data_IF_516737146353
#
_entry.id   IF_516737146353
#
_cell.length_a   1.000
_cell.length_b   1.000
_cell.length_c   1.000
_cell.angle_alpha   90.00
_cell.angle_beta   90.00
_cell.angle_gamma   90.00
#
_symmetry.space_group_name_H-M   'P 1'
#
loop_
_entity.id
_entity.type
_entity.pdbx_description
1 polymer ?
#
# COMPACT_ATOMS: atom_id res chain seq x y z
N UNK A 1 -2.03 15.85 11.88
CA UNK A 1 -3.25 15.89 10.85
C UNK A 1 -4.12 14.58 10.42
N UNK A 2 -3.18 13.24 9.80
CA UNK A 2 -3.66 12.26 9.80
C UNK A 2 -4.40 11.44 11.04
N UNK A 3 -4.00 11.60 12.39
CA UNK A 3 -4.73 11.38 13.36
C UNK A 3 -6.51 11.99 13.38
N UNK A 4 -6.40 12.80 13.71
CA UNK A 4 -7.83 13.45 13.86
C UNK A 4 -8.53 13.10 12.40
N UNK A 5 -7.85 13.16 11.39
CA UNK A 5 -8.54 12.89 10.03
C UNK A 5 -9.23 11.45 9.90
N UNK A 6 -8.54 10.52 10.62
CA UNK A 6 -9.04 9.27 10.66
C UNK A 6 -10.23 9.31 11.84
N UNK A 7 -10.42 9.86 13.22
CA UNK A 7 -11.33 9.49 14.07
C UNK A 7 -12.12 10.41 13.37
N UNK A 8 -12.41 11.34 12.44
CA UNK A 8 -13.13 12.07 12.04
C UNK A 8 -14.00 10.92 10.80
N UNK A 9 -13.50 10.86 10.38
CA UNK A 9 -14.02 9.58 9.65
C UNK A 9 -15.57 9.37 9.12
N UNK A 10 -15.94 9.17 10.47
CA UNK A 10 -17.93 8.55 10.67
C UNK A 10 -18.06 9.98 10.53
N UNK A 11 -17.96 11.48 11.06
CA UNK A 11 -19.01 12.78 10.68
C UNK A 11 -18.73 13.03 9.74
N UNK A 12 -17.17 13.13 8.73
CA UNK A 12 -17.36 13.39 7.70
C UNK A 12 -18.00 12.48 6.14
N UNK A 13 -18.26 11.33 6.61
CA UNK A 13 -18.90 10.21 6.21
C UNK A 13 -21.12 10.53 6.08
N UNK A 14 -21.46 11.65 7.47
CA UNK A 14 -22.27 11.22 7.59
C UNK A 14 -22.49 12.65 6.72
N UNK A 15 -22.13 13.45 6.42
CA UNK A 15 -22.10 14.94 5.97
C UNK A 15 -22.16 14.78 4.87
N UNK A 16 -21.51 13.69 3.66
CA UNK A 16 -21.37 13.62 2.10
C UNK A 16 -22.46 12.80 1.64
N UNK A 17 -23.17 12.14 2.40
CA UNK A 17 -24.66 11.38 1.96
C UNK A 17 -25.32 11.22 0.30
N UNK A 18 -25.07 12.61 -0.45
CA UNK A 18 -25.49 12.63 -1.57
C UNK A 18 -24.30 12.88 -2.76
N UNK A 19 -24.33 12.35 -3.29
CA UNK A 19 -23.36 11.75 -4.81
C UNK A 19 -23.94 13.04 -5.39
N UNK A 20 -23.75 14.19 -5.29
CA UNK A 20 -23.64 15.52 -6.15
C UNK A 20 -21.96 15.55 -7.08
N UNK A 21 -22.17 16.28 -7.94
CA UNK A 21 -21.02 16.83 -8.52
C UNK A 21 -19.79 17.82 -7.17
N UNK A 22 -20.74 18.21 -6.63
CA UNK A 22 -20.32 18.85 -5.07
C UNK A 22 -18.83 17.66 -4.24
N UNK A 23 -19.53 16.43 -4.21
CA UNK A 23 -19.30 15.46 -3.38
C UNK A 23 -18.49 15.10 -3.92
N UNK A 24 -17.88 14.63 -5.68
CA UNK A 24 -16.34 14.41 -6.50
C UNK A 24 -15.87 15.27 -5.85
N UNK A 25 -15.57 17.28 -6.08
CA UNK A 25 -14.82 17.68 -5.90
C UNK A 25 -14.21 17.67 -4.85
N UNK A 26 -15.63 17.79 -3.66
CA UNK A 26 -14.85 17.99 -1.76
C UNK A 26 -13.97 16.31 -1.54
N UNK A 27 -14.48 15.32 -1.91
CA UNK A 27 -13.66 13.95 -1.86
C UNK A 27 -12.37 13.75 -2.71
N UNK A 28 -11.92 14.38 -3.80
CA UNK A 28 -10.80 14.60 -4.01
C UNK A 28 -9.89 16.10 -3.36
N UNK A 29 -10.49 16.82 -2.99
CA UNK A 29 -9.76 17.60 -1.86
C UNK A 29 -8.98 17.19 -0.95
N UNK A 30 -10.19 16.11 -0.42
CA UNK A 30 -10.35 15.29 0.75
C UNK A 30 -9.07 14.21 1.05
N UNK A 31 -9.16 13.82 -0.61
CA UNK A 31 -8.05 12.66 -0.98
C UNK A 31 -6.49 13.42 -0.70
N UNK A 32 -6.63 14.51 -1.35
CA UNK A 32 -4.91 15.26 -1.36
C UNK A 32 -4.65 15.76 -0.21
N UNK A 33 -5.65 16.33 0.62
CA UNK A 33 -5.29 16.52 1.95
C UNK A 33 -4.67 15.73 2.34
N UNK A 34 -5.65 14.36 2.55
CA UNK A 34 -5.14 13.46 3.51
C UNK A 34 -3.64 12.52 2.84
N UNK A 35 -4.04 12.62 1.74
CA UNK A 35 -2.13 12.26 1.57
C UNK A 35 -1.45 13.08 1.45
N UNK A 36 -1.34 14.29 1.23
CA UNK A 36 0.05 15.51 1.98
C UNK A 36 0.16 15.49 2.90
N UNK A 37 -1.07 15.27 4.11
CA UNK A 37 -0.80 15.11 5.53
C UNK A 37 0.06 13.52 5.76
N UNK A 38 0.02 12.22 4.97
CA UNK A 38 0.73 11.32 5.04
C UNK A 38 1.92 11.29 5.29
N UNK A 39 2.62 11.91 3.57
CA UNK A 39 3.56 11.73 2.93
C UNK A 39 4.26 13.35 3.89
N UNK A 40 4.01 13.80 4.91
CA UNK A 40 4.48 14.70 5.71
C UNK A 40 4.59 13.81 6.94
N UNK A 41 3.98 12.69 7.59
CA UNK A 41 3.97 12.14 8.65
C UNK A 41 5.27 10.72 8.03
N UNK A 42 4.80 10.65 7.11
CA UNK A 42 5.84 9.89 6.06
C UNK A 42 8.07 10.00 6.61
N UNK A 43 7.45 11.37 5.82
CA UNK A 43 9.52 12.32 5.97
C UNK A 43 9.37 12.80 7.40
N UNK A 44 8.36 13.29 8.41
CA UNK A 44 8.69 13.83 9.49
C UNK A 44 8.87 12.39 10.14
N UNK A 45 8.64 11.37 10.16
CA UNK A 45 9.47 10.26 11.11
C UNK A 45 10.90 9.83 10.15
N UNK A 46 10.77 9.72 9.36
CA UNK A 46 11.85 9.10 8.76
C UNK A 46 12.92 10.04 9.16
N UNK A 47 13.09 11.28 8.76
CA UNK A 47 14.12 12.40 9.35
C UNK A 47 14.08 12.51 10.99
N UNK A 48 13.70 11.95 11.62
CA UNK A 48 13.49 11.66 13.13
C UNK A 48 14.30 10.42 13.23
N UNK A 49 14.43 9.44 12.57
CA UNK A 49 15.21 8.11 12.96
C UNK A 49 16.25 8.64 12.16
N UNK A 50 16.63 9.13 10.99
CA UNK A 50 17.73 9.52 10.72
C UNK A 50 18.98 10.58 11.48
N UNK A 51 18.13 11.17 12.55
CA UNK A 51 18.85 12.28 13.18
C UNK A 51 18.86 11.29 14.70
N UNK A 52 18.42 10.04 15.09
CA UNK A 52 18.29 9.39 15.90
C UNK A 52 19.49 8.12 15.90
N UNK A 53 19.15 7.76 14.62
CA UNK A 53 19.76 6.59 14.74
C UNK A 53 20.81 6.41 13.25
N UNK A 54 21.62 7.55 12.96
CA UNK A 54 22.07 7.81 11.76
C UNK A 54 21.85 7.30 10.39
N UNK A 55 22.75 7.28 8.84
CA UNK A 55 22.52 7.00 7.80
C UNK A 55 23.55 5.67 7.69
N UNK A 56 23.57 4.52 7.82
CA UNK A 56 24.36 3.77 7.74
C UNK A 56 23.91 2.09 7.67
N UNK A 57 24.34 1.44 7.06
CA UNK A 57 24.11 -0.28 7.09
C UNK A 57 23.26 -0.86 8.08
N UNK A 58 24.13 -0.46 9.23
CA UNK A 58 23.23 -1.21 10.81
C UNK A 58 22.53 -0.80 10.73
N UNK A 59 21.97 0.38 11.24
CA UNK A 59 21.06 1.67 11.22
C UNK A 59 19.67 1.03 10.47
N UNK A 60 20.15 0.86 9.06
CA UNK A 60 18.90 0.82 8.07
C UNK A 60 18.63 -1.04 8.27
N UNK A 61 19.31 -2.02 8.80
CA UNK A 61 19.17 -3.37 9.15
C UNK A 61 18.19 -3.78 10.44
N UNK A 62 18.51 -2.72 11.56
CA UNK A 62 18.01 -2.79 12.63
C UNK A 62 16.42 -1.95 12.15
N UNK A 63 16.50 -1.26 12.14
CA UNK A 63 14.99 -0.71 11.34
C UNK A 63 14.38 -1.72 10.95
N UNK A 64 14.66 -2.07 10.15
CA UNK A 64 13.93 -3.06 9.50
C UNK A 64 13.62 -4.78 10.01
N UNK A 65 14.84 -5.32 11.33
CA UNK A 65 14.59 -5.96 11.80
C UNK A 65 13.41 -5.77 13.20
N UNK A 66 13.45 -4.72 13.85
CA UNK A 66 12.58 -4.29 14.85
C UNK A 66 11.08 -3.71 14.25
N UNK A 67 11.00 -3.53 12.84
CA UNK A 67 9.81 -3.13 12.00
C UNK A 67 9.40 -4.47 11.87
N UNK A 68 9.82 -5.62 11.37
CA UNK A 68 9.56 -7.38 11.53
C UNK A 68 8.94 -7.94 12.66
N UNK A 69 10.05 -7.72 13.71
CA UNK A 69 9.66 -8.50 15.26
C UNK A 69 8.08 -7.45 15.26
N UNK A 70 8.05 -6.81 15.17
CA UNK A 70 6.49 -6.40 15.60
C UNK A 70 5.56 -6.60 14.63
N UNK A 71 5.70 -6.51 13.47
CA UNK A 71 4.81 -6.72 12.02
C UNK A 71 4.54 -8.08 11.88
N UNK A 72 5.25 -9.66 12.40
CA UNK A 72 4.92 -10.61 12.30
C UNK A 72 4.34 -11.14 13.17
N UNK A 73 4.23 -10.67 15.03
CA UNK A 73 3.43 -11.30 15.70
C UNK A 73 1.93 -10.20 15.35
N UNK A 74 1.58 -9.06 14.84
CA UNK A 74 0.99 -7.96 14.50
C UNK A 74 0.40 -8.57 13.36
N UNK A 75 0.41 -9.18 12.58
CA UNK A 75 -0.53 -10.15 11.27
C UNK A 75 -0.50 -8.43 10.58
N UNK A 76 0.60 -7.57 10.13
CA UNK A 76 0.60 -6.73 9.79
C UNK A 76 1.59 -6.36 8.88
N UNK A 77 2.07 -7.24 8.44
CA UNK A 77 3.28 -7.55 6.93
C UNK A 77 2.95 -6.84 5.30
N UNK A 78 1.69 -7.57 5.33
CA UNK A 78 0.92 -7.26 4.17
C UNK A 78 1.09 -5.07 3.82
N UNK A 79 1.11 -4.69 5.33
CA UNK A 79 1.11 -2.90 5.05
C UNK A 79 2.65 -2.65 4.80
N UNK A 80 3.58 -3.03 4.36
CA UNK A 80 4.65 -2.69 3.79
C UNK A 80 4.21 -2.45 1.99
N UNK A 81 3.60 -3.20 1.39
CA UNK A 81 2.98 -3.08 -0.40
C UNK A 81 2.37 -1.69 -0.02
N UNK A 82 3.21 -1.01 -1.12
CA UNK A 82 2.18 0.35 -1.59
C UNK A 82 2.09 -0.06 -3.78
N UNK A 83 1.98 0.88 -4.03
CA UNK A 83 1.92 0.99 -5.58
C UNK A 83 3.06 0.87 -6.41
N UNK A 84 3.23 -0.03 -7.13
CA UNK A 84 1.95 -0.60 -8.30
C UNK A 84 1.51 -2.20 -7.54
N UNK A 85 1.96 -2.68 -6.25
CA UNK A 85 1.13 -3.88 -6.05
C UNK A 85 -0.03 -3.85 -5.42
N UNK A 86 0.24 -2.92 -4.52
CA UNK A 86 -1.36 -2.34 -4.24
C UNK A 86 -2.00 -1.10 -4.32
N UNK A 87 -3.41 -0.97 -5.61
CA UNK A 87 -4.00 -0.43 -5.81
C UNK A 87 -5.22 0.43 -5.20
N UNK A 88 -5.34 0.86 -5.11
CA UNK A 88 -6.78 1.68 -4.46
C UNK A 88 -7.66 2.84 -5.40
N UNK A 89 -8.48 2.91 -5.54
CA UNK A 89 -9.84 3.86 -6.48
C UNK A 89 -10.26 4.71 -5.67
N UNK A 90 -10.80 5.62 -6.47
CA UNK A 90 -11.31 6.64 -5.99
C UNK A 90 -12.31 6.78 -5.77
N UNK A 91 -13.11 5.47 -6.29
CA UNK A 91 -14.84 4.98 -5.97
C UNK A 91 -15.20 3.62 -5.59
N UNK A 92 -14.28 4.03 -4.06
CA UNK A 92 -14.77 2.74 -3.03
C UNK A 92 -16.30 2.78 -2.58
N UNK A 93 -16.86 2.01 -2.10
CA UNK A 93 -18.35 1.78 -1.87
C UNK A 93 -18.35 2.77 -0.32
N UNK A 94 -17.18 2.73 0.65
CA UNK A 94 -16.85 3.52 1.55
C UNK A 94 -15.88 4.75 1.64
N UNK A 95 -16.25 5.95 0.82
CA UNK A 95 -15.30 7.07 0.75
C UNK A 95 -14.57 7.10 2.29
N UNK A 96 -14.82 7.70 2.60
CA UNK A 96 -14.52 8.36 4.05
C UNK A 96 -13.71 6.88 5.28
N UNK A 97 -14.20 5.61 4.91
CA UNK A 97 -13.97 4.87 6.18
C UNK A 97 -12.15 4.36 5.87
N UNK A 98 -11.59 4.53 6.77
CA UNK A 98 -10.34 3.52 6.96
C UNK A 98 -10.15 2.86 7.85
N UNK A 99 -9.99 1.54 7.13
CA UNK A 99 -10.03 0.31 8.14
C UNK A 99 -8.67 0.39 9.23
N UNK A 100 -9.27 -0.20 10.30
CA UNK A 100 -8.35 0.27 11.54
C UNK A 100 -7.95 -1.63 11.78
N UNK A 101 -6.64 -1.36 13.18
CA UNK A 101 -6.18 -3.45 12.84
C UNK A 101 -7.17 -4.20 13.31
N UNK A 102 -8.38 -3.77 14.29
CA UNK A 102 -9.25 -4.64 14.91
C UNK A 102 -10.66 -3.68 14.29
N UNK A 103 -11.17 -3.20 13.12
CA UNK A 103 -12.20 -3.13 12.52
C UNK A 103 -12.90 -2.35 13.15
N UNK A 104 -12.89 -1.58 14.27
CA UNK A 104 -14.20 -1.10 15.13
C UNK A 104 -14.48 -0.13 13.97
N UNK A 105 -15.98 -0.26 14.24
CA UNK A 105 -16.74 0.60 13.77
C UNK A 105 -16.71 2.32 13.95
N UNK A 106 -16.81 3.14 13.19
CA UNK A 106 -16.37 4.57 13.70
C UNK A 106 -17.67 4.72 14.52
N UNK A 107 -17.28 5.27 15.95
CA UNK A 107 -18.53 5.49 16.94
C UNK A 107 -17.42 6.08 18.37
N UNK A 108 -18.50 6.97 18.98
CA UNK A 108 -17.68 7.61 20.03
C UNK A 108 -17.37 6.88 21.09
N UNK A 109 -16.62 5.70 21.06
CA UNK A 109 -16.41 4.75 21.72
C UNK A 109 -14.96 4.64 22.15
N UNK A 110 -14.15 4.69 23.35
CA UNK A 110 -12.89 4.59 23.68
C UNK A 110 -11.98 2.79 22.86
N UNK A 111 -12.97 2.33 22.53
CA UNK A 111 -12.27 1.20 21.62
C UNK A 111 -11.96 1.26 20.39
N UNK A 112 -12.83 2.63 19.19
CA UNK A 112 -12.99 2.76 18.13
C UNK A 112 -11.56 4.14 18.36
N UNK A 113 -11.19 4.62 19.34
CA UNK A 113 -10.10 5.62 19.77
C UNK A 113 -8.84 5.04 19.86
N UNK A 114 -8.76 3.78 20.39
CA UNK A 114 -7.43 3.23 20.41
C UNK A 114 -7.28 2.49 19.49
N UNK A 115 -8.11 1.77 19.34
CA UNK A 115 -7.93 1.17 17.58
C UNK A 115 -7.54 2.14 16.05
N UNK A 116 -7.87 3.15 16.46
CA UNK A 116 -7.32 4.05 14.89
C UNK A 116 -5.87 4.60 15.65
N UNK A 117 -5.29 4.67 17.17
CA UNK A 117 -4.15 5.12 17.72
C UNK A 117 -3.59 4.49 17.45
N UNK A 118 -3.67 2.85 17.81
CA UNK A 118 -2.99 1.94 17.34
C UNK A 118 -2.45 1.84 15.79
N UNK A 119 -3.42 1.70 14.89
CA UNK A 119 -3.22 1.49 13.60
C UNK A 119 -2.41 2.89 12.95
N UNK A 120 -2.57 4.08 13.74
CA UNK A 120 -2.11 5.58 13.17
C UNK A 120 -0.75 5.36 13.60
N UNK A 121 -0.42 5.69 14.93
CA UNK A 121 0.69 5.80 15.61
C UNK A 121 1.61 4.24 15.71
N UNK A 122 1.36 3.33 16.07
CA UNK A 122 2.01 2.52 15.72
C UNK A 122 2.21 1.59 14.25
N UNK A 123 1.13 1.17 13.63
CA UNK A 123 1.43 0.22 12.45
C UNK A 123 1.86 0.95 11.23
N UNK A 124 1.53 2.31 11.15
CA UNK A 124 1.58 3.54 10.16
C UNK A 124 3.36 3.56 10.20
N UNK A 125 3.83 3.81 11.65
CA UNK A 125 5.12 3.70 12.19
C UNK A 125 6.08 3.10 11.62
N UNK A 126 5.87 1.77 11.58
CA UNK A 126 6.07 0.14 11.87
C UNK A 126 6.65 0.74 9.86
N UNK A 127 5.82 0.88 9.44
CA UNK A 127 5.80 0.95 7.49
C UNK A 127 7.30 1.42 7.45
N UNK A 128 6.95 3.06 7.88
CA UNK A 128 8.12 3.90 7.83
C UNK A 128 9.27 3.54 8.39
N UNK A 129 9.54 2.47 9.54
CA UNK A 129 10.54 1.73 9.70
C UNK A 129 11.43 0.93 8.98
N UNK A 130 10.43 -0.10 7.90
CA UNK A 130 10.53 -1.16 7.51
C UNK A 130 10.65 -0.28 5.73
N UNK A 131 10.11 0.20 5.35
CA UNK A 131 10.48 1.38 4.14
C UNK A 131 11.79 1.81 3.84
N UNK A 132 11.88 2.56 5.66
CA UNK A 132 13.49 3.12 6.11
C UNK A 132 14.49 1.99 5.51
N UNK A 133 14.39 1.35 5.91
CA UNK A 133 15.30 -0.10 5.82
C UNK A 133 15.43 -0.81 5.19
N UNK A 134 14.53 -0.89 4.19
CA UNK A 134 14.67 -1.88 2.85
C UNK A 134 15.22 -0.63 1.92
N UNK A 135 15.12 0.66 2.22
CA UNK A 135 15.58 1.65 1.51
C UNK A 135 16.97 2.10 1.34
N UNK A 136 17.29 2.08 2.38
CA UNK A 136 18.60 2.47 2.76
C UNK A 136 19.91 1.51 2.70
N UNK A 137 19.15 0.01 2.87
CA UNK A 137 19.74 -1.10 2.28
C UNK A 137 19.92 -0.81 0.83
N UNK A 138 19.02 -0.52 0.13
CA UNK A 138 19.46 -0.28 -1.23
C UNK A 138 20.35 0.64 -1.90
N UNK A 139 20.59 1.95 -0.83
CA UNK A 139 21.08 2.85 -1.03
C UNK A 139 22.59 2.66 -0.73
N UNK A 140 23.05 1.42 -0.10
CA UNK A 140 24.39 1.15 0.38
C UNK A 140 24.69 -0.18 -0.43
N UNK A 141 23.37 -0.50 -1.13
CA UNK A 141 24.44 -2.13 -1.88
C UNK A 141 23.81 -1.87 -3.69
N UNK A 142 22.76 -1.25 -4.34
CA UNK A 142 22.73 -1.06 -5.51
C UNK A 142 23.46 0.30 -5.91
N UNK A 143 24.97 0.04 -6.70
CA UNK A 143 25.28 1.15 -6.96
C UNK A 143 25.64 2.59 -6.71
N UNK A 144 26.05 2.70 -5.39
CA UNK A 144 26.14 3.72 -4.52
C UNK A 144 27.12 4.83 -4.76
N UNK A 145 27.86 4.77 -5.67
CA UNK A 145 28.48 5.67 -6.46
C UNK A 145 27.77 5.94 -7.89
N UNK A 146 26.84 5.33 -8.27
CA UNK A 146 26.39 5.70 -9.44
C UNK A 146 24.95 5.77 -9.61
N UNK A 147 24.18 6.99 -9.21
CA UNK A 147 22.47 7.74 -9.21
C UNK A 147 21.84 6.77 -10.44
N UNK A 148 22.65 6.65 -11.61
CA UNK A 148 21.97 6.47 -12.86
C UNK A 148 21.76 4.95 -12.52
N UNK A 149 22.91 3.94 -12.68
CA UNK A 149 23.12 2.90 -12.52
C UNK A 149 21.60 2.36 -11.56
N UNK A 150 22.20 3.00 -10.42
CA UNK A 150 21.25 2.76 -9.32
C UNK A 150 19.58 2.77 -9.21
N UNK A 151 19.26 4.07 -10.02
CA UNK A 151 18.03 4.39 -10.57
C UNK A 151 17.25 3.24 -11.11
N UNK A 152 17.84 2.79 -12.21
CA UNK A 152 17.96 2.12 -13.32
C UNK A 152 17.08 0.40 -12.87
N UNK A 153 18.34 0.03 -12.09
CA UNK A 153 18.39 -1.23 -11.32
C UNK A 153 17.41 -1.28 -10.11
N UNK A 154 17.36 -0.52 -9.92
CA UNK A 154 16.32 -0.57 -8.12
C UNK A 154 14.46 -0.53 -9.22
N UNK A 155 14.47 0.49 -10.05
CA UNK A 155 13.43 -0.20 -11.28
C UNK A 155 13.11 -1.62 -11.77
N UNK A 156 14.26 -2.05 -12.32
CA UNK A 156 13.97 -3.44 -12.61
C UNK A 156 14.18 -4.15 -11.72
N UNK A 157 14.03 -4.81 -10.98
CA UNK A 157 14.74 -5.23 -9.88
C UNK A 157 12.83 -4.94 -9.20
N UNK A 158 12.28 -4.01 -8.97
CA UNK A 158 11.13 -3.69 -8.38
C UNK A 158 10.07 -4.48 -9.42
N UNK A 159 9.96 -3.58 -10.88
CA UNK A 159 9.25 -4.11 -11.44
C UNK A 159 9.19 -6.15 -11.84
N UNK A 160 10.51 -6.15 -12.23
CA UNK A 160 10.78 -7.61 -12.46
C UNK A 160 10.03 -8.56 -10.74
N UNK A 161 10.01 -8.02 -9.66
CA UNK A 161 9.41 -8.69 -8.37
C UNK A 161 7.41 -8.24 -8.89
N UNK A 162 7.50 -7.12 -9.29
CA UNK A 162 5.95 -6.82 -9.49
C UNK A 162 5.21 -7.48 -10.51
N UNK A 163 6.12 -8.40 -11.73
CA UNK A 163 5.66 -9.17 -12.87
C UNK A 163 5.67 -10.80 -12.17
N UNK A 164 6.55 -10.92 -11.22
CA UNK A 164 6.80 -12.17 -10.70
C UNK A 164 5.53 -12.75 -9.52
N UNK A 165 5.08 -11.60 -8.72
CA UNK A 165 4.06 -11.45 -7.95
C UNK A 165 2.90 -11.75 -8.56
N UNK A 166 2.61 -11.04 -9.62
CA UNK A 166 1.21 -11.27 -10.38
C UNK A 166 0.99 -12.69 -11.21
N UNK A 167 2.24 -12.96 -11.45
CA UNK A 167 2.46 -14.15 -11.88
C UNK A 167 2.05 -15.79 -10.91
N UNK A 168 2.72 -14.86 -9.75
CA UNK A 168 2.53 -16.25 -8.83
C UNK A 168 1.49 -15.93 -7.97
N UNK A 169 0.51 -14.95 -7.78
CA UNK A 169 -0.72 -14.72 -6.87
C UNK A 169 -1.95 -15.68 -7.05
N UNK A 170 -1.88 -16.11 -8.40
CA UNK A 170 -3.01 -17.06 -8.33
C UNK A 170 -2.44 -18.31 -7.47
N UNK A 171 -1.49 -19.07 -7.93
CA UNK A 171 -0.93 -20.21 -7.76
C UNK A 171 -0.76 -20.12 -6.14
N UNK A 172 -0.29 -19.33 -5.57
CA UNK A 172 0.20 -18.78 -4.36
C UNK A 172 -1.01 -18.77 -3.14
N UNK A 173 -2.37 -17.95 -4.16
CA UNK A 173 -3.65 -18.41 -3.28
C UNK A 173 -4.17 -19.96 -2.66
N UNK A 174 -3.96 -20.49 -4.30
CA UNK A 174 -4.60 -22.24 -4.22
C UNK A 174 -3.84 -23.16 -3.27
N UNK A 175 -2.59 -22.32 -2.90
CA UNK A 175 -1.02 -23.09 -2.17
C UNK A 175 -1.88 -22.59 -0.80
N UNK A 176 -2.00 -22.19 -0.39
CA UNK A 176 -1.90 -21.41 0.77
C UNK A 176 -3.85 -22.08 1.57
N UNK A 177 -4.73 -21.94 0.62
CA UNK A 177 -6.25 -22.53 0.78
C UNK A 177 -6.33 -24.25 1.01
N UNK A 178 -4.94 -24.91 0.53
CA UNK A 178 -4.77 -26.12 0.48
C UNK A 178 -3.80 -26.64 1.78
N UNK A 179 -3.03 -25.19 2.70
CA UNK A 179 -2.26 -25.74 3.56
C UNK A 179 -3.34 -25.57 5.18
N UNK A 180 -3.11 -26.94 5.22
CA UNK A 180 -4.00 -27.54 7.17
C UNK A 180 -3.40 -26.92 7.84
N UNK A 181 -2.36 -26.21 8.19
CA UNK A 181 -1.73 -25.31 9.24
C UNK A 181 -2.27 -23.92 9.14
N UNK A 182 -2.33 -23.42 9.88
CA UNK A 182 -2.60 -21.75 9.97
C UNK A 182 -1.11 -20.88 10.05
N UNK A 183 -0.14 -21.68 10.69
CA UNK A 183 1.20 -20.57 11.16
C UNK A 183 1.76 -20.85 9.87
N UNK A 184 1.13 -22.14 9.28
CA UNK A 184 2.58 -22.33 7.62
C UNK A 184 1.60 -21.58 6.70
N UNK A 185 0.73 -21.43 6.07
CA UNK A 185 -0.33 -20.59 5.92
C UNK A 185 -0.03 -19.14 5.74
N UNK A 186 0.11 -18.62 7.07
CA UNK A 186 0.32 -17.26 7.35
C UNK A 186 1.84 -16.85 7.11
N UNK A 187 2.69 -17.90 7.23
CA UNK A 187 4.16 -17.77 6.85
C UNK A 187 4.05 -17.53 5.95
N UNK A 188 3.54 -18.17 4.74
CA UNK A 188 3.46 -17.85 3.32
C UNK A 188 2.99 -16.86 2.71
N UNK A 189 1.95 -16.45 3.68
CA UNK A 189 1.42 -15.39 3.17
C UNK A 189 2.69 -14.26 3.12
N UNK A 190 2.66 -14.14 4.82
CA UNK A 190 3.49 -13.25 5.03
C UNK A 190 4.93 -12.71 4.16
N UNK A 191 5.25 -14.05 3.74
CA UNK A 191 6.78 -13.49 3.01
C UNK A 191 6.43 -13.56 1.99
N UNK A 192 5.28 -13.78 1.21
CA UNK A 192 4.56 -12.92 -0.07
C UNK A 192 4.33 -11.46 -0.41
N UNK A 193 4.26 -11.43 0.87
CA UNK A 193 3.26 -9.80 0.96
C UNK A 193 4.71 -9.18 1.32
N UNK A 194 5.50 -9.85 2.08
CA UNK A 194 6.77 -8.96 2.64
C UNK A 194 7.96 -8.18 1.08
N UNK A 195 7.68 -9.65 0.56
CA UNK A 195 8.55 -9.50 -0.98
C UNK A 195 7.77 -8.28 -1.92
N UNK A 196 6.57 -8.31 -2.04
CA UNK A 196 5.45 -7.59 -2.41
C UNK A 196 6.14 -6.03 -2.30
N UNK A 197 6.36 -6.03 -0.23
CA UNK A 197 6.72 -4.32 0.05
C UNK A 197 8.28 -4.07 -0.31
N UNK A 198 9.55 -5.33 0.08
CA UNK A 198 10.39 -4.71 -0.61
C UNK A 198 10.47 -4.53 -2.67
N UNK A 199 9.64 -5.23 -3.49
CA UNK A 199 9.28 -4.51 -4.57
C UNK A 199 8.54 -3.53 -4.84
N UNK A 200 8.02 -3.14 -3.69
CA UNK A 200 7.70 -1.06 -3.76
C UNK A 200 8.27 -0.35 -3.59
N UNK A 201 9.08 -1.05 -2.38
CA UNK A 201 10.35 0.35 -1.79
C UNK A 201 11.46 0.32 -3.23
N UNK A 202 11.82 -0.79 -3.66
CA UNK A 202 12.48 -0.99 -5.05
C UNK A 202 12.38 0.10 -6.05
N UNK A 203 10.77 -0.13 -6.56
CA UNK A 203 9.89 0.80 -7.42
C UNK A 203 9.98 2.53 -6.98
N UNK A 204 9.14 2.90 -6.15
CA UNK A 204 9.69 4.03 -5.28
C UNK A 204 10.81 4.63 -5.31
N UNK A 205 12.12 4.23 -4.66
CA UNK A 205 13.39 4.52 -4.56
C UNK A 205 14.12 5.04 -5.95
N UNK A 206 13.66 3.72 -7.15
CA UNK A 206 14.16 4.23 -8.71
C UNK A 206 13.05 5.41 -9.17
N UNK A 207 11.81 5.50 -8.63
CA UNK A 207 11.04 6.69 -9.15
C UNK A 207 11.43 7.82 -8.52
N UNK A 208 11.99 7.96 -7.19
CA UNK A 208 12.53 9.20 -6.77
C UNK A 208 13.48 10.02 -7.23
N UNK A 209 14.65 8.89 -7.51
CA UNK A 209 16.15 8.97 -8.34
C UNK A 209 16.04 9.07 -9.31
N UNK A 210 15.04 8.67 -10.00
CA UNK A 210 15.23 9.16 -11.94
C UNK A 210 14.27 10.49 -12.27
N UNK A 211 13.60 11.10 -10.92
CA UNK A 211 13.39 12.57 -11.17
C UNK A 211 14.29 13.25 -10.68
N UNK A 212 15.51 12.91 -9.49
CA UNK A 212 16.24 13.26 -9.26
C UNK A 212 17.42 13.69 -10.47
N UNK A 213 17.67 12.95 -10.73
CA UNK A 213 18.63 12.52 -12.40
C UNK A 213 18.10 13.07 -13.63
N UNK A 214 17.17 13.00 -13.80
CA UNK A 214 16.18 13.23 -15.22
C UNK A 214 15.25 14.51 -15.45
N UNK A 215 14.64 14.77 -14.20
CA UNK A 215 13.85 16.24 -14.73
C UNK A 215 14.09 17.05 -13.38
N UNK A 216 14.49 17.98 -14.34
CA UNK A 216 15.01 19.55 -14.21
C UNK A 216 16.30 19.74 -13.23
N UNK A 217 17.24 18.59 -13.33
CA UNK A 217 18.05 18.88 -12.55
C UNK A 217 18.80 20.06 -11.58
N UNK A 218 18.71 20.27 -12.58
CA UNK A 218 19.77 22.29 -12.15
C UNK A 218 18.15 23.16 -11.05
N UNK A 219 16.69 22.78 -11.55
CA UNK A 219 15.90 23.60 -10.91
C UNK A 219 14.99 22.26 -9.96
N UNK A 220 15.39 22.00 -8.50
CA UNK A 220 14.85 21.41 -7.93
C UNK A 220 13.54 21.56 -7.44
N UNK A 221 12.92 23.08 -7.47
CA UNK A 221 11.89 23.43 -7.28
C UNK A 221 11.04 23.86 -8.02
N UNK A 222 11.51 23.56 -9.37
CA UNK A 222 10.32 23.60 -10.02
C UNK A 222 10.38 21.78 -10.81
N UNK A 223 10.97 20.89 -11.05
CA UNK A 223 10.81 19.78 -10.97
C UNK A 223 9.75 19.25 -9.82
N UNK A 224 9.91 19.72 -8.44
CA UNK A 224 8.89 18.98 -7.46
C UNK A 224 7.57 19.47 -7.53
N UNK A 225 7.05 20.65 -8.30
CA UNK A 225 5.58 20.99 -8.49
C UNK A 225 5.42 20.39 -9.74
N UNK A 226 6.38 20.49 -10.58
CA UNK A 226 5.78 19.65 -12.35
C UNK A 226 5.39 18.49 -11.97
N UNK A 227 6.43 17.69 -11.38
CA UNK A 227 6.34 16.36 -10.61
C UNK A 227 5.18 15.56 -9.90
N UNK A 228 5.19 16.88 -8.78
CA UNK A 228 3.80 16.58 -7.89
C UNK A 228 2.53 16.99 -8.92
N UNK A 229 2.40 18.22 -9.46
CA UNK A 229 1.21 18.65 -10.35
C UNK A 229 0.75 17.39 -11.57
N UNK A 230 1.38 17.23 -12.25
CA UNK A 230 1.27 16.00 -13.25
C UNK A 230 1.20 14.75 -12.59
N UNK A 231 1.69 14.16 -11.65
CA UNK A 231 1.22 12.98 -10.34
C UNK A 231 -0.12 13.05 -10.02
N UNK A 232 -0.32 14.60 -9.54
CA UNK A 232 -1.93 14.57 -9.04
C UNK A 232 -2.98 14.21 -9.75
N UNK A 233 -2.60 15.37 -10.76
CA UNK A 233 -3.74 15.17 -11.58
C UNK A 233 -4.07 13.88 -12.30
N UNK A 234 -2.63 13.11 -12.66
CA UNK A 234 -2.82 12.18 -13.42
C UNK A 234 -3.53 10.98 -12.35
N UNK A 235 -3.09 10.72 -11.38
CA UNK A 235 -4.00 10.15 -10.45
C UNK A 235 -5.33 10.32 -10.29
N UNK A 236 -6.06 11.62 -10.79
CA UNK A 236 -7.50 11.69 -10.31
C UNK A 236 -8.15 12.12 -11.74
N UNK A 237 -7.47 12.23 -12.67
CA UNK A 237 -7.98 11.50 -14.30
C UNK A 237 -8.59 9.89 -14.35
N UNK A 238 -7.22 9.26 -13.87
CA UNK A 238 -7.19 7.85 -13.79
C UNK A 238 -7.83 6.79 -12.69
N UNK A 239 -8.99 8.07 -11.41
CA UNK A 239 -9.79 7.66 -10.15
C UNK A 239 -8.27 6.62 -9.64
N UNK A 240 -7.42 7.00 -9.09
CA UNK A 240 -6.06 6.19 -8.71
C UNK A 240 -5.73 7.26 -7.36
N UNK A 241 -6.10 8.26 -7.19
CA UNK A 241 -5.67 9.36 -5.89
C UNK A 241 -5.28 8.74 -4.41
N UNK A 242 -6.53 7.42 -4.09
CA UNK A 242 -5.93 7.11 -2.77
C UNK A 242 -5.27 6.53 -2.74
N UNK A 243 -4.48 5.99 -3.87
CA UNK A 243 -3.14 4.97 -4.33
C UNK A 243 -2.38 5.43 -3.52
N UNK A 244 -2.07 7.19 -3.44
CA UNK A 244 -1.66 8.12 -3.09
C UNK A 244 -1.45 7.66 -1.23
N UNK A 245 -2.47 6.89 -0.70
CA UNK A 245 -2.77 7.36 0.83
C UNK A 245 -2.11 5.82 1.68
N UNK A 246 -2.16 5.70 2.85
CA UNK A 246 -2.19 4.65 3.53
C UNK A 246 -3.41 4.36 3.68
N UNK A 247 -4.00 3.20 2.96
CA UNK A 247 -5.64 3.45 3.16
C UNK A 247 -5.94 2.68 4.24
N UNK A 248 -5.31 1.99 5.29
CA UNK A 248 -6.09 1.43 6.41
C UNK A 248 -4.57 0.53 6.77
N UNK A 249 -5.20 -0.43 7.57
CA UNK A 249 -4.65 -1.59 8.05
C UNK A 249 -5.20 -2.72 7.30
N UNK A 250 -4.19 -3.57 6.36
CA UNK A 250 -4.21 -5.33 6.51
C UNK A 250 -4.14 -5.43 7.43
N UNK A 251 -5.02 -7.42 7.58
CA UNK A 251 -4.60 -7.89 8.61
C UNK A 251 -4.00 -9.02 7.68
N UNK A 252 -2.62 -10.21 8.31
CA UNK A 252 -2.18 -11.13 7.40
C UNK A 252 -3.22 -12.47 7.57
N UNK A 253 -3.15 -13.51 6.93
CA UNK A 253 -4.26 -14.69 7.28
C UNK A 253 -5.42 -14.70 7.78
N UNK A 254 -5.99 -13.30 7.66
CA UNK A 254 -7.48 -13.11 7.69
C UNK A 254 -8.85 -13.36 6.62
N UNK A 255 -7.69 -13.38 5.82
CA UNK A 255 -8.76 -13.95 4.23
C UNK A 255 -8.17 -15.62 4.04
N UNK A 256 -9.36 -15.74 2.94
CA UNK A 256 -8.94 -17.57 2.69
C UNK A 256 -8.10 -17.51 1.27
N UNK A 257 -6.23 -17.88 1.64
CA UNK A 257 -5.25 -17.34 1.14
C UNK A 257 -5.80 -16.66 -0.25
N UNK A 258 -6.78 -15.55 -0.07
CA UNK A 258 -6.91 -14.08 -1.21
C UNK A 258 -5.94 -12.93 -0.44
N UNK A 259 -5.30 -13.28 0.34
CA UNK A 259 -4.61 -12.01 1.05
C UNK A 259 -3.28 -11.97 0.31
N UNK A 260 -2.88 -12.83 -0.61
CA UNK A 260 -1.67 -12.62 -1.57
C UNK A 260 -2.49 -12.17 -3.04
N UNK A 261 -3.36 -11.94 -3.21
CA UNK A 261 -3.81 -11.15 -4.51
C UNK A 261 -3.58 -9.81 -4.57
N UNK A 262 -3.11 -9.16 -5.30
CA UNK A 262 -2.74 -7.80 -5.90
C UNK A 262 -4.08 -7.07 -6.04
N UNK A 263 -4.62 -5.85 -5.57
CA UNK A 263 -5.50 -4.75 -5.78
C UNK A 263 -5.70 -4.66 -7.45
N UNK A 264 -6.22 -5.57 -7.96
CA UNK A 264 -6.69 -4.73 -9.43
C UNK A 264 -7.19 -4.14 -9.86
N UNK A 265 -6.52 -2.75 -10.34
CA UNK A 265 -7.31 -1.61 -10.78
C UNK A 265 -8.31 -1.97 -11.60
N UNK A 266 -8.48 -2.86 -13.11
CA UNK A 266 -9.69 -2.59 -13.54
C UNK A 266 -10.82 -3.57 -13.16
N UNK A 267 -9.85 -4.33 -12.03
CA UNK A 267 -11.18 -5.53 -11.43
C UNK A 267 -12.20 -3.88 -10.50
N UNK A 268 -11.58 -3.43 -9.83
CA UNK A 268 -11.83 -1.87 -9.07
C UNK A 268 -12.80 -0.65 -10.10
N UNK A 269 -12.63 -0.52 -11.35
CA UNK A 269 -13.34 0.51 -11.56
C UNK A 269 -14.65 -0.19 -12.40
N UNK A 270 -13.57 -1.08 -13.14
CA UNK A 270 -14.77 -2.07 -14.43
C UNK A 270 -14.93 -3.68 -13.96
N UNK A 271 -15.40 -4.19 -12.99
CA UNK A 271 -15.88 -5.19 -12.78
C UNK A 271 -16.46 -6.40 -13.58
N UNK A 272 -17.55 -5.39 -14.54
CA UNK A 272 -18.36 -6.25 -15.32
C UNK A 272 -17.45 -6.64 -16.46
N UNK A 273 -16.89 -5.43 -16.73
CA UNK A 273 -15.83 -6.15 -18.10
C UNK A 273 -14.52 -7.70 -18.00
N UNK A 274 -14.45 -7.99 -16.43
CA UNK A 274 -14.27 -9.09 -16.70
C UNK A 274 -15.12 -10.53 -16.09
N UNK A 275 -16.02 -10.16 -15.83
CA UNK A 275 -17.44 -11.75 -15.41
C UNK A 275 -17.68 -12.09 -17.24
N UNK A 276 -17.90 -10.42 -18.28
CA UNK A 276 -18.09 -11.53 -19.57
C UNK A 276 -17.21 -12.43 -20.04
N UNK A 277 -15.73 -11.91 -19.74
CA UNK A 277 -14.48 -13.11 -20.10
C UNK A 277 -13.90 -14.38 -19.48
N UNK A 278 -14.80 -14.68 -18.06
CA UNK A 278 -14.82 -16.20 -17.98
C UNK A 278 -16.54 -16.35 -17.90
N UNK A 279 -16.34 -17.85 -18.52
CA UNK A 279 -17.60 -18.13 -19.13
C UNK A 279 -17.79 -18.48 -17.51
N UNK A 280 -19.62 -18.25 -16.94
CA UNK A 280 -19.88 -18.53 -15.44
C UNK A 280 -20.28 -20.36 -15.13
N UNK A 281 -19.45 -20.52 -14.10
CA UNK A 281 -19.15 -22.05 -13.56
C UNK A 281 -20.65 -22.63 -13.65
N UNK A 282 -22.15 -21.84 -13.86
CA UNK A 282 -23.58 -22.15 -13.53
C UNK A 282 -23.57 -23.30 -14.69
N UNK A 283 -23.23 -23.46 -15.92
CA UNK A 283 -23.75 -24.61 -16.84
C UNK A 283 -23.23 -25.61 -16.70
N UNK A 284 -22.72 -26.77 -15.66
CA UNK A 284 -22.40 -27.89 -15.81
C UNK A 284 -23.56 -28.76 -15.01
N UNK A 285 -24.86 -28.86 -15.77
CA UNK A 285 -25.70 -30.01 -15.22
C UNK A 285 -25.05 -30.95 -15.05
N UNK A 286 -24.85 -31.67 -13.95
CA UNK A 286 -24.37 -33.06 -13.82
C UNK A 286 -25.74 -33.60 -14.58
N UNK A 287 -25.72 -34.39 -15.48
CA UNK A 287 -27.10 -35.36 -16.03
C UNK A 287 -26.39 -36.87 -15.07
N UNK A 288 -27.82 -37.10 -14.13
CA UNK A 288 -27.77 -38.11 -13.17
C UNK A 288 -27.92 -39.44 -14.58
N UNK A 289 -26.82 -40.16 -15.19
CA UNK A 289 -27.40 -41.01 -15.90
C UNK A 289 -27.68 -42.17 -14.90
N UNK A 290 -29.20 -42.40 -14.79
CA UNK A 290 -29.74 -43.82 -14.12
C UNK A 290 -29.87 -44.67 -15.11
N UNK A 291 -28.69 -45.86 -15.15
CA UNK A 291 -28.73 -47.22 -15.39
C UNK A 291 -28.31 -48.09 -15.35
#
# INVERSE_FOLDING_TARGET
MTLPINLLQGVVGSLFAEQRVTFNILYRLYIYIYGFAMVNHFRGLWYLIDHLTGVNILSAAVCLGASLLVFVPLRAVNNIAASPFITNVDIPQQPFRVTTRFGVQPAKTWLFVGDVVLTVVLIISLVVLAWRGIWQLLDFTIFPSDQTRSTWTCLGIGYAIFITVVVLESPTSCLVRKIKGFYVGLAVEMVFTFVSGVGSVAVWRGLWLMYDVYVLPDQPVVSYWVTHGVGIVGLFIILAGRSALVTGCGVDGKEDGSGVRLGRYLEQICPKLLISGSASPENVQYEETRL
#
